data_IF_018792505248
#
_entry.id   IF_018792505248
#
_cell.length_a   1.000
_cell.length_b   1.000
_cell.length_c   1.000
_cell.angle_alpha   90.00
_cell.angle_beta   90.00
_cell.angle_gamma   90.00
#
_symmetry.space_group_name_H-M   'P 1'
#
loop_
_entity.id
_entity.type
_entity.pdbx_description
1 polymer ?
#
# COMPACT_ATOMS: atom_id res chain seq x y z
N UNK A 1 -6.76 -2.60 -14.92
CA UNK A 1 -6.61 -1.17 -13.84
C UNK A 1 -6.82 0.22 -14.70
N UNK A 2 -7.16 -0.34 -16.72
CA UNK A 2 -7.49 1.09 -17.08
C UNK A 2 -7.72 2.02 -17.18
N UNK A 3 -9.16 2.39 -16.08
CA UNK A 3 -9.66 3.48 -15.83
C UNK A 3 -8.81 3.97 -14.66
N UNK A 4 -8.00 3.49 -13.93
CA UNK A 4 -7.01 4.28 -12.68
C UNK A 4 -6.41 4.48 -13.73
N UNK A 5 -5.85 4.36 -14.42
CA UNK A 5 -4.36 5.00 -15.19
C UNK A 5 -5.09 6.01 -15.79
N UNK A 6 -5.87 5.84 -16.55
CA UNK A 6 -6.49 7.28 -17.25
C UNK A 6 -7.21 8.37 -16.18
N UNK A 7 -7.67 7.48 -15.17
CA UNK A 7 -8.08 8.80 -14.23
C UNK A 7 -6.88 9.88 -13.53
N UNK A 8 -6.05 9.10 -13.24
CA UNK A 8 -4.65 9.66 -12.54
C UNK A 8 -3.89 10.51 -13.74
N UNK A 9 -4.10 10.00 -15.11
CA UNK A 9 -3.16 10.92 -16.27
C UNK A 9 -3.68 11.96 -16.42
N UNK A 10 -5.62 11.91 -16.22
CA UNK A 10 -6.09 13.29 -16.60
C UNK A 10 -6.79 14.15 -15.65
N UNK A 11 -6.34 13.52 -14.40
CA UNK A 11 -6.75 13.95 -12.86
C UNK A 11 -7.89 14.05 -12.46
N UNK A 12 -8.86 13.39 -13.06
CA UNK A 12 -10.33 13.59 -13.18
C UNK A 12 -10.96 12.47 -13.13
N UNK A 13 -11.65 11.83 -11.57
CA UNK A 13 -12.55 10.59 -10.86
C UNK A 13 -13.13 9.92 -12.00
N UNK A 14 -13.90 10.71 -12.81
CA UNK A 14 -14.57 10.23 -13.90
C UNK A 14 -14.17 10.77 -15.16
N UNK A 15 -13.10 9.83 -15.75
CA UNK A 15 -12.63 10.17 -17.11
C UNK A 15 -13.71 10.52 -18.22
N UNK A 16 -13.50 11.09 -19.14
CA UNK A 16 -14.53 11.44 -20.58
C UNK A 16 -15.24 9.92 -20.82
N UNK A 17 -16.01 10.04 -21.07
CA UNK A 17 -16.84 8.81 -21.23
C UNK A 17 -17.02 7.59 -20.71
N UNK A 18 -16.40 7.73 -19.25
CA UNK A 18 -16.79 6.91 -18.19
C UNK A 18 -18.65 6.91 -17.66
N UNK A 19 -19.29 5.85 -17.31
CA UNK A 19 -20.46 6.07 -16.93
C UNK A 19 -19.85 6.31 -15.11
N UNK A 20 -19.35 5.68 -14.68
CA UNK A 20 -19.14 5.86 -13.25
C UNK A 20 -17.37 6.33 -13.03
N UNK A 21 -17.38 7.19 -11.87
CA UNK A 21 -15.93 7.14 -10.95
C UNK A 21 -15.21 6.12 -10.95
N UNK A 22 -14.24 6.02 -11.08
CA UNK A 22 -12.78 5.24 -10.09
C UNK A 22 -13.47 4.78 -8.76
N UNK A 23 -13.80 5.55 -8.16
CA UNK A 23 -14.34 4.99 -6.60
C UNK A 23 -15.73 4.30 -7.22
N UNK A 24 -16.52 4.83 -7.32
CA UNK A 24 -18.01 3.70 -7.49
C UNK A 24 -17.36 2.21 -7.87
N UNK A 25 -15.99 1.83 -8.89
CA UNK A 25 -16.23 0.50 -9.55
C UNK A 25 -14.78 -0.08 -8.04
N UNK A 26 -13.93 0.42 -7.40
CA UNK A 26 -13.77 0.23 -6.18
C UNK A 26 -14.91 -0.10 -4.85
N UNK A 27 -15.97 0.59 -4.69
CA UNK A 27 -17.47 0.35 -4.20
C UNK A 27 -17.97 -0.86 -4.45
N UNK A 28 -17.97 -1.27 -5.68
CA UNK A 28 -18.64 -2.47 -6.29
C UNK A 28 -17.45 -3.52 -6.08
N UNK A 29 -16.03 -3.31 -6.09
CA UNK A 29 -15.00 -4.47 -5.94
C UNK A 29 -15.46 -4.78 -4.81
N UNK A 30 -15.05 -3.91 -3.40
CA UNK A 30 -15.28 -3.87 -2.27
C UNK A 30 -16.55 -4.53 -1.61
N UNK A 31 -17.88 -4.56 -2.48
CA UNK A 31 -19.30 -5.33 -2.50
C UNK A 31 -18.99 -6.71 -2.68
N UNK A 32 -17.83 -7.09 -3.55
CA UNK A 32 -18.12 -8.49 -4.18
C UNK A 32 -16.98 -9.27 -3.35
N UNK A 33 -15.69 -8.35 -3.02
CA UNK A 33 -14.78 -9.20 -2.23
C UNK A 33 -14.89 -8.44 -1.05
N UNK A 34 -15.73 -8.55 -0.28
CA UNK A 34 -15.90 -7.72 1.04
C UNK A 34 -14.58 -7.85 2.00
N UNK A 35 -13.68 -9.40 2.21
CA UNK A 35 -13.09 -9.42 2.59
C UNK A 35 -11.64 -9.79 2.22
N UNK A 36 -11.28 -9.09 0.96
CA UNK A 36 -9.95 -9.58 0.54
C UNK A 36 -9.48 -7.54 0.28
N UNK A 37 -8.52 -7.93 1.44
CA UNK A 37 -7.36 -6.74 1.74
C UNK A 37 -6.73 -5.65 0.38
N UNK A 38 -6.38 -6.80 -0.60
CA UNK A 38 -6.36 -6.48 -1.87
C UNK A 38 -7.15 -5.39 -2.96
N UNK A 39 -8.14 -5.45 -3.08
CA UNK A 39 -8.76 -4.54 -3.55
C UNK A 39 -8.80 -3.02 -2.84
N UNK A 40 -8.46 -2.97 -1.96
CA UNK A 40 -8.52 -1.91 -0.54
C UNK A 40 -7.02 -1.29 -0.29
N UNK A 41 -6.25 -2.39 -0.68
CA UNK A 41 -4.73 -2.05 -0.88
C UNK A 41 -4.77 -1.31 -2.36
N UNK A 42 -5.09 -1.43 -3.03
CA UNK A 42 -4.86 -0.71 -4.60
C UNK A 42 -5.95 0.57 -4.80
N UNK A 43 -7.31 0.31 -4.13
CA UNK A 43 -7.80 1.91 -3.98
C UNK A 43 -7.17 2.92 -3.06
N UNK A 44 -6.09 2.18 -1.75
CA UNK A 44 -5.02 3.22 -1.28
C UNK A 44 -4.00 3.45 -2.34
N UNK A 45 -3.34 2.76 -3.16
CA UNK A 45 -2.43 3.38 -3.84
C UNK A 45 -3.29 4.35 -4.95
N UNK A 46 -4.42 4.41 -5.52
CA UNK A 46 -5.35 5.03 -5.84
C UNK A 46 -5.30 6.45 -5.63
N UNK A 47 -5.25 6.38 -4.55
CA UNK A 47 -6.30 7.52 -3.40
C UNK A 47 -4.49 8.07 -3.30
N UNK A 48 -3.56 7.78 -2.58
CA UNK A 48 -2.29 8.35 -2.74
C UNK A 48 -1.75 8.81 -3.77
N UNK A 49 -1.87 8.50 -5.02
CA UNK A 49 -1.55 9.30 -6.66
C UNK A 49 -2.19 10.00 -6.99
N UNK A 50 -3.55 10.22 -6.16
CA UNK A 50 -4.86 11.08 -6.50
C UNK A 50 -4.81 12.64 -5.52
N UNK A 51 -2.93 12.47 -4.76
CA UNK A 51 -2.70 12.93 -3.30
C UNK A 51 -3.82 13.47 -1.91
N UNK A 52 -4.65 11.98 -2.47
CA UNK A 52 -5.91 12.09 -1.14
C UNK A 52 -5.10 11.23 -0.19
N UNK A 53 -3.95 11.73 0.47
CA UNK A 53 -3.15 10.70 1.88
C UNK A 53 -3.60 10.26 2.70
N UNK A 54 -4.86 10.77 3.44
CA UNK A 54 -5.82 10.63 4.33
C UNK A 54 -6.68 9.40 3.65
N UNK A 55 -7.51 9.90 2.94
CA UNK A 55 -8.34 8.53 2.42
C UNK A 55 -7.64 7.45 1.60
N UNK A 56 -6.37 7.53 1.56
CA UNK A 56 -5.10 6.46 0.98
C UNK A 56 -4.90 5.63 2.75
N UNK A 57 -5.12 6.62 3.47
CA UNK A 57 -4.14 5.82 4.97
C UNK A 57 -5.36 4.52 5.30
N UNK A 58 -6.86 5.23 5.38
CA UNK A 58 -7.71 4.58 5.99
C UNK A 58 -8.45 3.16 5.10
N UNK A 59 -7.93 3.39 3.87
CA UNK A 59 -8.11 2.23 2.93
C UNK A 59 -6.81 1.09 3.09
N UNK A 60 -5.17 1.67 3.03
CA UNK A 60 -4.41 0.38 3.33
C UNK A 60 -4.54 -0.03 5.14
N UNK A 61 -4.92 0.88 6.03
CA UNK A 61 -5.63 0.57 7.63
C UNK A 61 -6.28 -1.10 7.50
N UNK A 62 -7.30 -0.73 6.35
CA UNK A 62 -8.67 -1.57 6.18
C UNK A 62 -7.79 -2.86 5.58
N UNK A 63 -6.94 -2.69 4.59
CA UNK A 63 -6.27 -3.76 3.72
C UNK A 63 -5.38 -4.57 4.94
N UNK A 64 -4.67 -4.16 5.31
CA UNK A 64 -3.96 -4.80 7.05
C UNK A 64 -4.60 -5.25 7.64
N UNK A 65 -5.89 -4.79 7.89
CA UNK A 65 -6.76 -5.51 8.73
C UNK A 65 -7.49 -6.82 8.72
N UNK A 66 -7.15 -7.10 6.75
CA UNK A 66 -8.06 -8.32 6.61
C UNK A 66 -6.85 -8.96 6.00
N UNK A 67 -5.62 -8.61 6.06
CA UNK A 67 -4.45 -9.52 5.80
C UNK A 67 -3.21 -9.04 5.77
N UNK A 68 -3.13 -9.22 7.33
CA UNK A 68 -1.93 -8.80 8.41
C UNK A 68 -0.43 -9.26 7.69
N UNK A 69 -0.83 -9.90 6.79
CA UNK A 69 1.27 -11.08 6.61
C UNK A 69 1.04 -10.35 5.19
N UNK A 70 0.49 -9.71 4.14
CA UNK A 70 0.81 -9.38 2.96
C UNK A 70 2.03 -8.35 3.48
N UNK A 71 2.69 -8.85 2.38
CA UNK A 71 3.95 -7.97 2.27
C UNK A 71 4.22 -6.79 1.96
N UNK A 72 3.11 -6.39 0.33
CA UNK A 72 3.01 -5.61 -0.51
C UNK A 72 2.31 -4.17 0.54
N UNK A 73 0.86 -4.72 1.12
CA UNK A 73 0.04 -3.70 1.56
C UNK A 73 1.09 -2.89 3.00
N UNK A 74 1.88 -3.74 3.48
CA UNK A 74 2.97 -3.07 4.49
C UNK A 74 4.14 -2.03 3.47
N UNK A 75 4.57 -2.64 2.23
CA UNK A 75 5.55 -1.54 1.56
C UNK A 75 4.81 -0.88 0.70
N UNK A 76 3.49 -0.85 0.65
CA UNK A 76 2.29 0.50 0.07
C UNK A 76 2.55 1.35 1.13
N UNK A 77 1.81 1.27 2.53
CA UNK A 77 1.97 1.89 4.00
C UNK A 77 3.10 2.36 3.97
N UNK A 78 4.30 1.74 4.10
CA UNK A 78 5.66 2.35 4.37
C UNK A 78 6.05 3.46 2.98
N UNK A 79 6.13 2.89 1.97
CA UNK A 79 5.81 4.71 1.19
C UNK A 79 4.75 5.73 1.37
N UNK A 80 3.51 5.47 1.51
CA UNK A 80 2.69 6.79 2.14
C UNK A 80 2.86 7.20 2.98
N UNK A 81 3.49 6.35 4.10
CA UNK A 81 4.09 7.59 5.53
C UNK A 81 5.34 8.05 5.39
N UNK A 82 6.05 7.30 3.83
CA UNK A 82 7.23 8.30 4.04
C UNK A 82 6.90 9.42 3.09
N UNK A 83 5.99 9.35 2.03
CA UNK A 83 5.10 11.18 1.49
C UNK A 83 4.80 11.52 2.79
N UNK A 84 3.86 11.27 3.73
CA UNK A 84 3.89 12.41 4.78
C UNK A 84 4.85 12.68 6.06
N UNK A 85 6.00 12.63 5.79
CA UNK A 85 7.34 12.66 6.45
C UNK A 85 7.35 11.83 7.58
N UNK A 86 6.57 10.83 7.60
CA UNK A 86 6.18 10.17 8.75
C UNK A 86 7.20 8.63 8.96
N UNK A 87 8.50 9.07 9.08
CA UNK A 87 9.67 8.38 8.73
C UNK A 87 9.34 7.09 9.59
N UNK A 88 9.04 7.01 10.96
CA UNK A 88 9.19 6.01 11.75
C UNK A 88 7.97 4.91 11.87
N UNK A 89 6.65 5.00 11.20
CA UNK A 89 6.02 4.62 10.45
C UNK A 89 6.28 4.08 9.23
N UNK A 90 7.08 4.79 8.31
CA UNK A 90 7.79 4.22 7.33
C UNK A 90 8.76 2.82 7.57
N UNK A 91 9.93 3.52 8.20
CA UNK A 91 10.55 2.39 8.93
C UNK A 91 9.83 0.81 9.11
N UNK A 92 8.74 0.65 10.08
CA UNK A 92 8.43 -0.07 10.39
C UNK A 92 7.49 -0.61 9.69
N UNK A 93 6.87 -0.14 8.84
CA UNK A 93 6.40 -0.92 7.79
C UNK A 93 7.01 -1.15 6.52
N UNK A 94 8.52 -0.70 6.35
CA UNK A 94 9.32 -1.18 5.33
C UNK A 94 10.14 -2.54 6.03
N UNK A 95 10.51 -2.61 7.31
CA UNK A 95 10.95 -4.12 8.27
C UNK A 95 9.97 -5.06 8.02
N UNK A 96 8.67 -5.06 8.20
CA UNK A 96 7.83 -5.77 8.16
C UNK A 96 7.60 -6.37 6.63
N UNK A 97 7.17 -5.50 5.68
CA UNK A 97 7.59 -6.06 4.44
C UNK A 97 8.62 -6.88 4.02
N UNK A 98 9.62 -6.42 4.73
CA UNK A 98 11.08 -7.44 3.96
C UNK A 98 10.96 -8.30 4.87
N UNK A 99 10.57 -8.65 6.37
CA UNK A 99 10.55 -9.63 6.80
C UNK A 99 9.26 -10.54 6.20
N UNK A 100 8.46 -10.29 5.79
CA UNK A 100 7.81 -11.10 4.44
C UNK A 100 8.53 -11.44 3.37
N UNK A 101 9.10 -11.24 3.05
CA UNK A 101 10.04 -11.43 2.11
C UNK A 101 9.76 -10.44 0.79
N UNK A 102 9.64 -9.07 0.72
CA UNK A 102 9.18 -8.31 0.27
C UNK A 102 10.03 -7.25 -0.23
N UNK A 103 11.51 -8.11 -0.79
CA UNK A 103 12.77 -6.86 -0.48
C UNK A 103 13.35 -6.17 -1.94
N UNK A 104 12.10 -5.03 -1.75
CA UNK A 104 11.94 -4.22 -3.23
C UNK A 104 12.83 -2.85 -2.86
N UNK A 105 14.12 -2.18 -2.87
CA UNK A 105 15.01 -1.53 -3.14
C UNK A 105 14.25 -0.36 -2.50
N UNK A 106 13.45 0.14 -3.59
CA UNK A 106 13.06 1.42 -3.82
C UNK A 106 13.16 1.88 -2.47
N UNK A 107 11.93 1.64 -1.22
CA UNK A 107 11.55 2.00 0.19
C UNK A 107 13.16 1.77 1.02
N UNK A 108 13.39 1.19 1.00
CA UNK A 108 15.07 1.14 1.53
C UNK A 108 15.66 2.44 0.91
N UNK A 109 16.01 2.42 -0.31
CA UNK A 109 16.91 4.08 -0.31
C UNK A 109 16.53 4.61 -0.82
N UNK A 110 14.82 5.11 -0.49
CA UNK A 110 14.55 6.36 0.47
C UNK A 110 14.64 6.76 1.58
N UNK A 111 14.35 5.64 2.62
CA UNK A 111 15.25 6.12 4.29
C UNK A 111 16.44 6.35 4.24
N UNK A 112 17.14 5.54 3.34
CA UNK A 112 18.75 5.93 3.57
C UNK A 112 19.02 7.11 3.37
N UNK A 113 18.49 7.80 2.52
CA UNK A 113 18.57 9.20 1.39
C UNK A 113 18.23 9.64 2.64
N UNK A 114 17.64 9.91 3.34
CA UNK A 114 17.06 10.85 4.57
C UNK A 114 17.42 10.49 6.00
N UNK A 115 18.58 9.56 6.04
CA UNK A 115 19.09 9.36 6.94
C UNK A 115 17.95 8.36 8.37
N UNK A 116 16.90 7.90 7.87
CA UNK A 116 16.44 6.98 8.98
C UNK A 116 16.20 5.51 8.59
N UNK A 117 16.74 5.19 7.66
CA UNK A 117 17.11 3.55 7.74
C UNK A 117 17.18 2.87 9.17
N UNK A 118 17.28 1.72 9.28
CA UNK A 118 17.63 1.09 10.08
C UNK A 118 17.77 0.15 9.76
N UNK A 119 19.02 -0.87 10.03
CA UNK A 119 18.49 -2.79 9.35
C UNK A 119 17.86 -3.29 10.11
N UNK A 120 16.98 -4.25 9.66
CA UNK A 120 16.19 -5.42 10.52
C UNK A 120 16.81 -5.79 11.31
N UNK A 121 16.74 -6.18 12.87
CA UNK A 121 16.94 -7.58 13.30
C UNK A 121 17.28 -8.72 12.34
N UNK A 122 18.54 -9.33 12.35
CA UNK A 122 17.92 -10.72 11.40
C UNK A 122 17.05 -11.60 11.72
N UNK A 123 16.23 -12.13 10.91
CA UNK A 123 15.65 -12.44 11.16
C UNK A 123 15.91 -14.49 12.09
N UNK A 124 15.71 -15.05 13.14
CA UNK A 124 15.89 -15.66 13.49
C UNK A 124 15.17 -16.97 12.50
N UNK A 125 15.72 -17.47 11.58
CA UNK A 125 15.41 -18.46 10.93
C UNK A 125 14.99 -19.95 11.67
N UNK A 126 13.77 -19.73 12.43
CA UNK A 126 13.25 -20.49 13.09
C UNK A 126 12.81 -21.83 11.85
N UNK A 127 13.19 -23.15 11.97
CA UNK A 127 12.60 -23.96 11.34
C UNK A 127 11.03 -24.10 10.87
N UNK A 128 10.44 -23.89 10.37
CA UNK A 128 9.30 -23.95 9.84
C UNK A 128 8.85 -25.32 9.61
N UNK A 129 8.16 -26.22 11.26
CA UNK A 129 8.13 -26.87 11.62
C UNK A 129 7.08 -27.58 10.40
N UNK A 130 7.57 -28.84 9.65
CA UNK A 130 6.89 -29.87 9.06
C UNK A 130 5.72 -30.56 9.67
N UNK A 131 4.70 -30.44 9.07
CA UNK A 131 3.11 -30.86 9.05
C UNK A 131 3.08 -31.79 8.14
#
# INVERSE_FOLDING_TARGET
MAMVNLALKVGNEKPQGANYTVSCYFDRAMRFAADDGTVRMIHGIYLSKMGRKRDALKRFEEARSLSQENANIHYNLGLLYFDLKDYDNALLNAQKAYQLGFELPGLKSKLVGVGKWREPAPISKEPRAAE
#
